data_IF_080704409586
#
_entry.id   IF_080704409586
#
_cell.length_a   1.000
_cell.length_b   1.000
_cell.length_c   1.000
_cell.angle_alpha   90.00
_cell.angle_beta   90.00
_cell.angle_gamma   90.00
#
_symmetry.space_group_name_H-M   'P 1'
#
loop_
_entity.id
_entity.type
_entity.pdbx_description
1 polymer ?
#
# COMPACT_ATOMS: atom_id res chain seq x y z
N UNK A 1 8.99 -3.01 -8.15
CA UNK A 1 8.65 -1.55 -7.59
C UNK A 1 7.04 -1.42 -6.71
N UNK A 2 6.96 -0.42 -5.86
CA UNK A 2 6.53 0.14 -4.49
C UNK A 2 5.12 -1.14 -4.54
N UNK A 3 4.38 -1.31 -4.97
CA UNK A 3 3.08 -2.13 -5.01
C UNK A 3 3.53 -3.52 -4.81
N UNK A 4 3.78 -4.15 -5.09
CA UNK A 4 4.54 -5.64 -5.34
C UNK A 4 5.15 -5.63 -3.40
N UNK A 5 5.80 -4.66 -3.47
CA UNK A 5 6.46 -4.73 -1.69
C UNK A 5 5.31 -4.61 -0.78
N UNK A 6 4.51 -3.68 -1.11
CA UNK A 6 3.25 -3.25 -0.15
C UNK A 6 2.41 -4.48 0.11
N UNK A 7 2.25 -4.84 -1.34
CA UNK A 7 1.35 -6.45 -1.02
C UNK A 7 1.84 -7.27 -0.29
N UNK A 8 3.02 -8.19 -0.20
CA UNK A 8 3.83 -8.61 0.61
C UNK A 8 3.59 -7.80 2.31
N UNK A 9 4.08 -6.57 2.08
CA UNK A 9 4.06 -6.17 3.75
C UNK A 9 2.68 -6.32 4.30
N UNK A 10 1.44 -6.17 3.47
CA UNK A 10 0.52 -5.60 4.14
C UNK A 10 -0.59 -6.99 3.51
N UNK A 11 0.14 -8.15 3.43
CA UNK A 11 -0.92 -8.95 3.23
C UNK A 11 -1.68 -9.18 2.13
N UNK A 12 -2.25 -7.85 1.72
CA UNK A 12 -3.18 -8.42 0.44
C UNK A 12 -2.72 -8.14 -0.67
N UNK A 13 -3.48 -8.72 -1.45
CA UNK A 13 -3.53 -9.09 -2.94
C UNK A 13 -2.83 -7.61 -3.59
N UNK A 14 -2.19 -7.58 -4.94
CA UNK A 14 -1.29 -6.57 -5.31
C UNK A 14 -2.54 -6.54 -6.24
N UNK A 15 -3.24 -6.74 -7.00
CA UNK A 15 -4.82 -6.27 -7.52
C UNK A 15 -5.92 -5.48 -6.76
N UNK A 16 -5.87 -5.50 -5.11
CA UNK A 16 -6.53 -4.76 -4.86
C UNK A 16 -5.67 -3.50 -3.97
N UNK A 17 -4.54 -3.05 -4.44
CA UNK A 17 -3.69 -1.73 -4.25
C UNK A 17 -3.63 -1.27 -5.58
N UNK A 18 -3.89 0.09 -5.81
CA UNK A 18 -3.92 0.88 -6.84
C UNK A 18 -3.23 2.10 -6.36
N UNK A 19 -2.12 2.77 -7.20
CA UNK A 19 -1.53 3.86 -7.63
C UNK A 19 -2.21 5.04 -7.66
N UNK A 20 -3.10 5.99 -7.03
CA UNK A 20 -3.33 7.37 -7.23
C UNK A 20 -2.65 8.41 -7.65
N UNK A 21 -1.32 8.27 -7.55
CA UNK A 21 -0.37 9.21 -8.05
C UNK A 21 0.51 9.15 -9.36
N UNK A 22 0.77 9.30 -10.03
CA UNK A 22 1.72 9.77 -10.86
C UNK A 22 2.92 8.62 -10.23
N UNK A 23 3.81 7.75 -11.10
CA UNK A 23 4.77 7.08 -10.82
C UNK A 23 5.92 8.09 -11.04
N UNK A 24 6.05 9.11 -10.94
CA UNK A 24 7.03 9.88 -10.79
C UNK A 24 7.00 11.27 -9.49
N UNK A 25 5.94 10.63 -8.97
CA UNK A 25 5.24 11.67 -7.39
C UNK A 25 6.29 11.30 -6.57
N UNK A 26 6.95 12.49 -5.70
CA UNK A 26 7.42 12.37 -4.42
C UNK A 26 6.63 11.64 -3.53
N UNK A 27 5.55 12.19 -4.12
CA UNK A 27 5.12 11.75 -2.24
C UNK A 27 4.12 10.45 -3.48
N UNK A 28 3.80 8.83 -2.86
CA UNK A 28 3.01 7.63 -3.26
C UNK A 28 1.43 7.97 -2.45
N UNK A 29 0.64 8.12 -3.07
CA UNK A 29 -0.93 7.96 -3.04
C UNK A 29 -1.31 6.55 -2.85
N UNK A 30 -1.73 5.73 -2.19
CA UNK A 30 -2.00 4.63 -2.73
C UNK A 30 -3.43 4.82 -2.51
N UNK A 31 -4.32 3.68 -2.53
CA UNK A 31 -5.81 3.14 -2.25
C UNK A 31 -5.58 1.62 -2.39
N UNK A 32 -6.52 0.86 -1.01
CA UNK A 32 -5.86 -0.21 -0.73
C UNK A 32 -7.23 -0.47 -0.44
N UNK A 33 -8.02 -1.87 -0.74
CA UNK A 33 -8.98 -2.33 -0.91
C UNK A 33 -8.96 -3.37 0.23
N UNK A 34 -9.70 -3.73 1.14
CA UNK A 34 -9.92 -5.19 1.76
C UNK A 34 -10.36 -4.80 2.95
N UNK A 35 -10.18 -5.60 3.89
CA UNK A 35 -10.34 -6.16 5.29
C UNK A 35 -8.83 -5.79 5.94
N UNK A 36 -8.36 -4.27 5.59
CA UNK A 36 -7.26 -4.00 6.81
C UNK A 36 -7.46 -2.21 7.48
N UNK A 37 -7.10 -2.51 8.25
CA UNK A 37 -7.66 -1.09 9.08
C UNK A 37 -6.52 -0.41 9.02
N UNK A 38 -6.56 1.21 9.34
CA UNK A 38 -5.38 2.01 9.07
C UNK A 38 -4.39 2.01 10.05
N UNK A 39 -4.70 1.00 11.66
CA UNK A 39 -3.79 0.80 12.64
C UNK A 39 -2.89 0.06 12.25
N UNK A 40 -3.39 -1.31 11.93
CA UNK A 40 -2.53 -2.40 10.84
C UNK A 40 -1.27 -1.87 9.94
N UNK A 41 -1.78 -1.05 9.17
CA UNK A 41 -1.34 -0.78 8.02
C UNK A 41 0.28 0.46 8.71
N UNK A 42 -0.43 1.05 9.65
CA UNK A 42 0.75 2.46 10.75
C UNK A 42 1.57 1.33 11.50
N UNK A 43 0.88 0.07 11.91
CA UNK A 43 2.02 -0.77 12.68
C UNK A 43 2.93 -1.41 12.02
N UNK A 44 2.60 -2.23 10.77
CA UNK A 44 3.28 -2.83 9.60
C UNK A 44 4.19 -1.74 8.88
N UNK A 45 4.02 -0.55 8.58
CA UNK A 45 4.93 0.39 8.05
C UNK A 45 5.87 0.95 8.86
N UNK A 46 5.83 1.49 10.16
CA UNK A 46 6.61 1.84 11.16
C UNK A 46 7.80 1.36 11.08
N UNK A 47 8.93 2.15 11.55
CA UNK A 47 10.41 1.84 11.40
C UNK A 47 10.77 0.27 12.39
#
# INVERSE_FOLDING_TARGET
MLLSWLSKQLRVPQKQIQLLSGQSSRIKRVEIWGSITPEQIIEVLSP
#
